data_IF_159786375431
#
_entry.id   IF_159786375431
#
_cell.length_a   1.000
_cell.length_b   1.000
_cell.length_c   1.000
_cell.angle_alpha   90.00
_cell.angle_beta   90.00
_cell.angle_gamma   90.00
#
_symmetry.space_group_name_H-M   'P 1'
#
loop_
_entity.id
_entity.type
_entity.pdbx_description
1 polymer ?
#
# COMPACT_ATOMS: atom_id res chain seq x y z
N UNK A 1 18.48 0.41 25.77
CA UNK A 1 17.33 -0.07 25.21
C UNK A 1 17.32 0.64 23.27
N UNK A 2 18.37 -0.24 22.79
CA UNK A 2 17.01 0.78 21.38
C UNK A 2 16.17 0.45 20.98
N UNK A 3 15.44 1.35 20.80
CA UNK A 3 14.21 1.47 20.65
C UNK A 3 13.60 1.51 19.17
N UNK A 4 13.07 0.86 18.50
CA UNK A 4 12.25 1.27 17.31
C UNK A 4 11.76 2.41 17.51
N UNK A 5 11.81 3.17 16.14
CA UNK A 5 11.00 4.35 15.59
C UNK A 5 10.21 3.87 14.49
N UNK A 6 9.31 4.97 14.60
CA UNK A 6 8.44 4.99 13.22
C UNK A 6 9.53 5.42 12.03
N UNK A 7 9.98 6.00 12.21
CA UNK A 7 11.31 6.80 10.95
C UNK A 7 11.94 5.05 10.64
N UNK A 8 12.23 4.57 11.37
CA UNK A 8 12.84 3.27 11.01
C UNK A 8 12.14 2.00 10.11
N UNK A 9 10.94 2.09 10.72
CA UNK A 9 10.00 1.57 9.99
C UNK A 9 9.66 1.82 8.53
N UNK A 10 9.51 3.00 8.36
CA UNK A 10 9.27 3.37 7.33
C UNK A 10 10.11 3.65 6.18
N UNK A 11 11.53 3.70 6.45
CA UNK A 11 12.70 3.76 5.82
C UNK A 11 12.71 2.29 5.28
N UNK A 12 12.59 1.26 6.00
CA UNK A 12 12.26 -0.33 5.86
C UNK A 12 11.19 -0.85 4.96
N UNK A 13 10.08 -0.31 5.28
CA UNK A 13 9.24 -0.23 4.16
C UNK A 13 9.38 0.26 3.32
N UNK A 14 10.05 1.40 2.47
CA UNK A 14 10.29 2.00 1.31
C UNK A 14 11.71 1.31 0.83
N UNK A 15 12.39 1.00 1.08
CA UNK A 15 13.18 -0.23 0.80
C UNK A 15 13.26 -0.86 -0.05
N UNK A 16 12.04 -1.81 0.45
CA UNK A 16 11.55 -3.25 0.33
C UNK A 16 10.65 -2.90 -0.79
N UNK A 17 9.47 -1.72 -0.77
CA UNK A 17 8.76 -1.66 -1.92
C UNK A 17 9.19 -0.82 -2.99
N UNK A 18 10.32 -0.52 -2.57
CA UNK A 18 11.55 0.37 -4.61
C UNK A 18 12.73 -1.03 -4.70
N UNK A 19 12.80 -2.16 -3.88
CA UNK A 19 13.89 -3.55 -4.51
C UNK A 19 14.89 -2.90 -4.16
N UNK A 20 15.22 -1.37 -4.00
CA UNK A 20 16.69 -0.90 -3.80
C UNK A 20 17.39 0.24 -2.93
N UNK A 21 18.47 0.27 -2.47
CA UNK A 21 18.56 1.59 -1.59
C UNK A 21 18.39 2.81 -2.62
N UNK A 22 18.88 2.82 -3.65
CA UNK A 22 18.79 3.99 -4.53
C UNK A 22 17.49 4.36 -4.97
N UNK A 23 16.95 3.67 -4.99
CA UNK A 23 15.26 3.96 -5.22
C UNK A 23 14.31 4.52 -3.62
N UNK A 24 14.86 3.86 -2.72
CA UNK A 24 14.51 3.99 -1.49
C UNK A 24 15.24 5.45 -0.63
N UNK A 25 16.17 6.04 -1.07
CA UNK A 25 16.70 7.07 -1.00
C UNK A 25 16.09 8.26 -1.58
N UNK A 26 15.81 8.11 -3.16
CA UNK A 26 15.20 9.05 -3.85
C UNK A 26 14.29 9.06 -3.08
N UNK A 27 13.08 8.60 -3.56
CA UNK A 27 11.72 8.69 -2.56
C UNK A 27 11.17 9.28 -1.08
N UNK A 28 12.33 8.90 -0.26
CA UNK A 28 12.42 9.55 1.38
C UNK A 28 12.90 11.15 0.88
N UNK A 29 13.91 11.52 0.03
CA UNK A 29 14.84 12.45 -0.05
C UNK A 29 16.00 12.07 1.06
N UNK A 30 16.32 10.82 1.28
CA UNK A 30 17.36 11.07 1.71
C UNK A 30 18.61 10.63 1.19
N UNK A 31 20.09 10.55 1.90
CA UNK A 31 21.34 10.36 1.20
C UNK A 31 21.28 8.70 1.39
N UNK A 32 21.79 7.96 0.36
CA UNK A 32 22.10 6.89 0.32
C UNK A 32 22.74 5.95 1.68
N UNK A 33 23.92 6.34 1.85
CA UNK A 33 24.53 6.49 3.55
C UNK A 33 23.11 6.46 4.92
N UNK A 34 22.45 7.17 4.53
CA UNK A 34 21.50 7.36 5.33
C UNK A 34 20.68 6.30 5.52
N UNK A 35 19.73 6.15 4.54
CA UNK A 35 19.17 4.65 4.23
C UNK A 35 19.72 3.29 4.72
N UNK A 36 21.20 2.99 4.32
CA UNK A 36 21.84 1.88 4.99
C UNK A 36 22.25 2.32 6.61
N UNK A 37 22.29 3.10 6.86
CA UNK A 37 22.79 3.06 8.57
C UNK A 37 21.06 2.94 8.90
N UNK A 38 20.21 3.26 8.78
CA UNK A 38 19.33 3.05 8.93
C UNK A 38 18.15 1.26 9.51
N UNK A 39 18.71 0.90 7.93
CA UNK A 39 18.85 -0.63 8.20
C UNK A 39 19.58 -1.25 8.96
N UNK A 40 20.77 -0.74 8.48
CA UNK A 40 21.72 -1.43 9.55
C UNK A 40 21.39 -1.58 11.08
N UNK A 41 20.64 0.09 11.58
CA UNK A 41 19.89 -0.02 12.78
C UNK A 41 18.77 -0.76 13.45
N UNK A 42 18.40 -1.27 12.46
CA UNK A 42 16.94 -2.25 12.47
C UNK A 42 17.16 -3.17 12.25
N UNK A 43 18.26 -4.07 11.92
CA UNK A 43 19.00 -4.95 12.27
C UNK A 43 19.88 -5.66 13.44
N UNK A 44 20.49 -4.46 14.41
CA UNK A 44 21.07 -4.32 15.38
C UNK A 44 19.83 -4.48 16.11
N UNK A 45 18.65 -3.70 16.12
CA UNK A 45 17.89 -4.44 17.11
C UNK A 45 17.50 -5.19 17.55
N UNK A 46 17.11 -6.24 16.53
CA UNK A 46 16.77 -7.39 16.12
C UNK A 46 17.94 -8.85 16.51
N UNK A 47 19.08 -8.02 16.26
CA UNK A 47 20.38 -8.89 16.31
C UNK A 47 19.81 -9.95 15.42
N UNK A 48 19.75 -9.73 14.34
CA UNK A 48 19.12 -10.75 12.84
C UNK A 48 19.25 -9.95 11.92
N UNK A 49 20.10 -10.58 10.22
CA UNK A 49 19.82 -9.69 9.02
C UNK A 49 18.53 -9.94 8.66
N UNK A 50 17.99 -8.56 8.31
CA UNK A 50 17.03 -8.65 7.81
C UNK A 50 16.41 -8.55 5.88
N UNK A 51 17.84 -8.13 5.83
CA UNK A 51 17.67 -7.70 3.75
C UNK A 51 19.03 -8.44 3.65
N UNK A 52 19.17 -9.50 2.46
CA UNK A 52 20.24 -9.72 1.58
C UNK A 52 20.53 -9.22 0.18
N UNK A 53 21.49 -8.78 -0.06
CA UNK A 53 21.62 -8.26 -1.32
C UNK A 53 22.49 -9.08 -2.18
N UNK A 54 21.81 -9.83 -2.99
CA UNK A 54 22.17 -10.13 -4.43
C UNK A 54 22.30 -9.43 -5.56
N UNK A 55 23.35 -9.04 -6.65
CA UNK A 55 23.53 -8.35 -7.43
C UNK A 55 22.63 -7.06 -7.72
N UNK A 56 22.27 -6.62 -6.23
CA UNK A 56 21.88 -5.50 -6.27
C UNK A 56 20.56 -5.35 -6.30
N UNK A 57 19.99 -6.38 -5.94
CA UNK A 57 18.56 -7.00 -5.83
C UNK A 57 18.42 -7.05 -4.50
N UNK A 58 17.51 -6.49 -3.71
CA UNK A 58 17.12 -7.12 -2.26
C UNK A 58 16.16 -8.24 -1.72
N UNK A 59 17.03 -8.81 -1.29
CA UNK A 59 15.76 -10.31 -1.13
C UNK A 59 15.95 -10.06 1.13
N UNK A 60 14.37 -10.20 1.03
CA UNK A 60 14.02 -10.30 2.57
C UNK A 60 14.05 -11.53 3.03
N UNK A 61 15.09 -12.04 4.39
CA UNK A 61 15.09 -13.01 5.19
C UNK A 61 13.73 -13.39 5.73
N UNK A 62 13.04 -14.84 6.39
CA UNK A 62 11.82 -14.80 6.72
C UNK A 62 11.87 -13.32 8.50
N UNK A 63 12.67 -13.11 8.67
CA UNK A 63 12.86 -12.49 9.87
C UNK A 63 12.40 -10.88 9.15
N UNK A 64 12.96 -10.62 8.19
CA UNK A 64 12.55 -9.33 7.37
C UNK A 64 11.08 -9.30 6.95
N UNK A 65 11.13 -10.53 6.48
CA UNK A 65 9.45 -10.77 6.15
C UNK A 65 8.51 -10.51 7.34
N UNK A 66 9.08 -10.75 8.51
CA UNK A 66 8.25 -10.80 9.58
C UNK A 66 8.11 -9.27 10.17
N UNK A 67 9.26 -8.78 9.99
CA UNK A 67 9.52 -7.31 10.18
C UNK A 67 8.55 -6.19 9.34
N UNK A 68 8.75 -6.45 7.87
CA UNK A 68 8.22 -5.60 7.16
C UNK A 68 6.35 -6.00 7.11
N UNK A 69 5.75 -6.76 7.40
CA UNK A 69 4.51 -7.24 7.81
C UNK A 69 3.90 -6.86 8.87
N UNK A 70 4.82 -6.56 10.23
CA UNK A 70 4.49 -5.71 11.20
C UNK A 70 4.81 -4.44 10.98
N UNK A 71 6.14 -4.00 10.46
CA UNK A 71 5.71 -2.37 9.65
C UNK A 71 4.60 -1.92 9.34
N UNK A 72 3.98 -2.35 7.77
CA UNK A 72 2.75 -2.10 7.34
C UNK A 72 1.72 -2.15 8.69
N UNK A 73 1.53 -3.04 9.40
CA UNK A 73 0.22 -2.63 10.43
C UNK A 73 0.45 -1.56 11.65
N UNK A 74 1.83 -1.37 11.98
CA UNK A 74 2.45 -0.21 12.83
C UNK A 74 2.28 1.23 12.22
N UNK A 75 2.21 1.23 10.67
CA UNK A 75 2.25 2.68 10.01
C UNK A 75 1.05 3.21 9.76
N UNK A 76 0.16 1.63 9.66
CA UNK A 76 -1.17 2.11 9.62
C UNK A 76 -2.27 2.59 10.40
N UNK A 77 -2.02 1.92 11.53
CA UNK A 77 -2.10 2.17 13.03
C UNK A 77 -1.92 3.89 13.12
N UNK A 78 -0.63 4.02 13.02
CA UNK A 78 -0.48 5.32 13.33
C UNK A 78 -1.27 6.42 11.82
N UNK A 79 -1.26 6.02 11.10
CA UNK A 79 -2.14 6.94 10.15
C UNK A 79 -3.74 6.74 10.34
N UNK A 80 -4.61 5.84 10.68
CA UNK A 80 -5.85 5.96 11.19
C UNK A 80 -5.38 7.16 12.51
N UNK A 81 -4.65 6.69 13.04
CA UNK A 81 -4.95 7.63 14.58
C UNK A 81 -4.68 9.10 14.31
N UNK A 82 -3.90 9.05 13.24
CA UNK A 82 -3.97 10.73 12.89
C UNK A 82 -5.15 11.18 12.18
N UNK A 83 -6.03 10.50 11.39
CA UNK A 83 -6.77 10.91 10.46
C UNK A 83 -7.69 10.82 11.57
N UNK A 84 -8.12 10.09 12.63
CA UNK A 84 -8.98 10.44 13.70
C UNK A 84 -8.62 11.39 14.43
N UNK A 85 -7.81 11.89 15.16
CA UNK A 85 -7.46 13.01 15.77
C UNK A 85 -7.57 14.62 15.36
N UNK A 86 -7.40 14.05 13.36
CA UNK A 86 -7.75 15.61 12.58
C UNK A 86 -9.21 15.88 12.49
N UNK A 87 -9.85 14.26 12.55
CA UNK A 87 -11.81 14.35 12.20
C UNK A 87 -12.29 15.30 13.37
N UNK A 88 -11.73 14.49 14.87
CA UNK A 88 -12.11 15.04 16.00
C UNK A 88 -11.94 16.79 16.27
N UNK A 89 -10.83 17.56 15.51
CA UNK A 89 -10.76 18.58 14.82
C UNK A 89 -11.27 19.63 13.72
N UNK A 90 -12.76 18.44 13.31
CA UNK A 90 -13.50 19.10 12.40
C UNK A 90 -12.85 19.20 11.36
N UNK A 91 -11.28 19.02 11.04
CA UNK A 91 -10.65 18.90 10.09
C UNK A 91 -10.72 17.17 9.33
N UNK A 92 -11.77 17.17 8.16
CA UNK A 92 -11.56 16.13 7.40
C UNK A 92 -10.47 16.23 6.32
N UNK A 93 -9.38 15.84 6.71
CA UNK A 93 -8.09 15.89 5.70
C UNK A 93 -7.32 14.33 6.13
N UNK A 94 -7.30 13.71 4.92
CA UNK A 94 -6.37 12.41 4.97
C UNK A 94 -6.17 11.98 3.41
N UNK A 95 -5.59 11.04 3.47
CA UNK A 95 -5.37 10.33 2.24
C UNK A 95 -6.28 9.27 2.24
N UNK A 96 -6.62 8.95 0.83
CA UNK A 96 -7.81 7.56 0.68
C UNK A 96 -7.11 6.92 -0.48
N UNK A 97 -6.48 6.07 -0.49
CA UNK A 97 -5.95 4.69 -1.28
C UNK A 97 -7.00 4.16 -1.89
N UNK A 98 -7.35 3.99 -3.14
CA UNK A 98 -8.16 3.28 -3.39
C UNK A 98 -7.62 2.43 -4.93
N UNK A 99 -7.40 1.10 -4.76
CA UNK A 99 -7.08 -0.06 -5.83
C UNK A 99 -8.10 -0.68 -6.50
N UNK A 100 -8.46 -0.30 -7.94
CA UNK A 100 -9.54 -0.53 -8.87
C UNK A 100 -8.80 -1.77 -10.09
N UNK A 101 -9.53 -2.40 -10.46
CA UNK A 101 -9.28 -3.53 -11.32
C UNK A 101 -9.70 -2.62 -12.66
N UNK A 102 -8.86 -3.20 -13.91
CA UNK A 102 -9.29 -2.37 -15.32
C UNK A 102 -10.43 -1.78 -15.53
N UNK A 103 -11.58 -3.43 -15.27
CA UNK A 103 -12.82 -2.40 -16.31
C UNK A 103 -13.71 -1.45 -15.26
N UNK A 104 -13.28 -1.78 -13.99
CA UNK A 104 -14.09 -0.96 -13.02
C UNK A 104 -13.97 1.33 -13.13
N UNK A 105 -12.70 0.83 -14.19
CA UNK A 105 -11.73 2.18 -13.85
C UNK A 105 -12.60 3.69 -14.53
N UNK A 106 -13.82 2.85 -15.45
CA UNK A 106 -14.27 3.74 -16.08
C UNK A 106 -15.77 4.51 -15.07
N UNK A 107 -16.15 3.49 -14.31
CA UNK A 107 -17.14 3.42 -13.48
C UNK A 107 -16.33 4.76 -11.75
N UNK A 108 -15.56 4.57 -11.65
CA UNK A 108 -14.50 5.18 -10.40
C UNK A 108 -15.24 6.92 -10.44
N UNK A 109 -14.45 7.52 -11.31
CA UNK A 109 -14.73 9.11 -11.54
C UNK A 109 -16.40 9.63 -11.26
N UNK A 110 -17.15 8.93 -11.60
CA UNK A 110 -18.34 9.17 -11.38
C UNK A 110 -19.02 8.89 -9.85
N UNK A 111 -18.62 8.17 -9.41
CA UNK A 111 -19.13 7.67 -8.05
C UNK A 111 -18.16 8.81 -7.16
N UNK A 112 -16.41 8.87 -7.29
CA UNK A 112 -15.86 9.62 -6.60
C UNK A 112 -15.75 11.19 -7.20
N UNK A 113 -16.71 11.59 -8.04
CA UNK A 113 -17.34 13.22 -8.13
C UNK A 113 -17.90 13.24 -6.73
N UNK A 114 -19.14 12.83 -6.56
CA UNK A 114 -19.95 13.27 -5.00
C UNK A 114 -19.35 13.18 -3.97
N UNK A 115 -18.58 12.23 -3.39
CA UNK A 115 -17.86 12.58 -2.55
C UNK A 115 -16.91 13.59 -2.60
N UNK A 116 -16.05 13.65 -3.54
CA UNK A 116 -15.05 14.79 -3.55
C UNK A 116 -15.12 15.86 -2.76
N UNK A 117 -16.94 16.27 -3.94
CA UNK A 117 -17.23 17.54 -3.41
C UNK A 117 -17.55 17.78 -2.37
N UNK A 118 -18.23 16.28 -1.25
CA UNK A 118 -18.61 16.50 -0.08
C UNK A 118 -17.43 16.71 0.97
N UNK A 119 -16.13 16.03 0.48
CA UNK A 119 -15.19 15.93 1.13
C UNK A 119 -13.56 16.39 0.59
N UNK A 120 -13.75 18.05 0.42
CA UNK A 120 -12.49 18.67 -0.31
C UNK A 120 -11.19 18.35 0.16
N UNK A 121 -11.27 18.04 1.78
CA UNK A 121 -10.13 17.75 2.71
C UNK A 121 -9.50 16.35 2.33
N UNK A 122 -10.09 15.68 1.72
CA UNK A 122 -9.60 14.10 1.39
C UNK A 122 -9.22 14.02 -0.36
N UNK A 123 -7.91 13.81 0.19
CA UNK A 123 -7.09 13.34 -1.05
C UNK A 123 -7.26 11.78 -1.73
N UNK A 124 -7.90 11.56 -2.40
CA UNK A 124 -7.96 10.33 -3.11
C UNK A 124 -7.29 9.84 -4.26
N UNK A 125 -6.31 8.78 -3.67
CA UNK A 125 -4.97 8.37 -4.71
C UNK A 125 -5.73 6.85 -5.22
N UNK A 126 -6.10 6.82 -6.28
CA UNK A 126 -6.57 5.91 -7.39
C UNK A 126 -5.68 5.03 -8.59
N UNK A 127 -5.32 3.41 -7.73
CA UNK A 127 -4.24 2.68 -8.48
C UNK A 127 -5.53 1.90 -9.31
N UNK A 128 -4.96 1.65 -10.43
CA UNK A 128 -5.71 0.72 -11.50
C UNK A 128 -4.77 0.09 -11.88
N UNK A 129 -4.98 -1.37 -12.47
CA UNK A 129 -4.72 -2.01 -12.28
C UNK A 129 -5.57 -3.39 -13.09
N UNK A 130 -4.81 -4.86 -13.57
CA UNK A 130 -5.05 -6.36 -13.62
C UNK A 130 -5.44 -6.70 -12.42
N UNK A 131 -6.65 -7.63 -12.29
CA UNK A 131 -7.50 -8.72 -10.93
C UNK A 131 -5.82 -9.43 -10.30
N UNK A 132 -5.05 -9.39 -10.70
CA UNK A 132 -4.04 -10.16 -10.28
C UNK A 132 -3.12 -9.00 -9.51
N UNK A 133 -2.57 -7.80 -10.18
CA UNK A 133 -1.89 -6.84 -9.76
C UNK A 133 -2.63 -6.45 -8.51
N UNK A 134 -3.98 -5.78 -8.17
CA UNK A 134 -5.16 -5.72 -7.73
C UNK A 134 -5.09 -6.33 -6.13
N UNK A 135 -5.14 -8.20 -6.61
CA UNK A 135 -4.96 -8.79 -5.60
C UNK A 135 -3.39 -9.17 -5.12
N UNK A 136 -2.58 -8.95 -5.58
CA UNK A 136 -1.48 -8.59 -4.82
C UNK A 136 -1.39 -7.47 -3.80
N UNK A 137 -1.72 -6.69 -4.58
CA UNK A 137 -1.89 -5.30 -3.48
C UNK A 137 -2.80 -5.30 -2.38
N UNK A 138 -3.74 -5.66 -2.27
CA UNK A 138 -4.91 -6.27 -1.47
C UNK A 138 -4.13 -7.28 -0.44
N UNK A 139 -3.33 -8.76 -0.95
CA UNK A 139 -2.55 -9.36 0.20
C UNK A 139 -1.36 -8.13 0.89
N UNK A 140 -0.82 -7.56 -0.16
CA UNK A 140 -0.02 -6.62 1.29
C UNK A 140 -0.49 -5.21 1.49
N UNK A 141 -1.74 -5.34 1.75
CA UNK A 141 -2.43 -4.43 2.45
C UNK A 141 -1.77 -2.71 2.16
N UNK A 142 -1.81 -2.89 0.69
CA UNK A 142 -1.39 -1.23 0.13
C UNK A 142 -1.70 0.25 -0.47
N UNK A 143 -3.42 -0.50 0.59
CA UNK A 143 -4.63 0.64 -0.24
C UNK A 143 -5.93 0.27 0.66
N UNK A 144 -6.47 1.87 1.12
CA UNK A 144 -7.31 1.40 2.07
C UNK A 144 -8.80 0.71 1.51
N UNK A 145 -8.72 0.69 0.38
CA UNK A 145 -10.02 0.13 -0.42
C UNK A 145 -9.55 -0.78 -1.66
N UNK A 146 -10.34 -2.16 -2.36
CA UNK A 146 -10.29 -2.61 -3.27
C UNK A 146 -11.64 -2.71 -4.27
N UNK A 147 -11.28 -2.60 -5.72
CA UNK A 147 -12.59 -3.20 -6.50
C UNK A 147 -11.92 -4.04 -7.05
N UNK A 148 -12.74 -4.85 -6.96
CA UNK A 148 -12.26 -6.59 -7.50
C UNK A 148 -13.95 -7.17 -8.40
N UNK A 149 -13.77 -7.93 -9.21
CA UNK A 149 -14.52 -8.59 -9.89
C UNK A 149 -15.32 -9.89 -9.34
N UNK A 150 -14.08 -10.23 -8.60
CA UNK A 150 -14.39 -11.70 -7.53
C UNK A 150 -13.27 -11.27 -6.63
N UNK A 151 -13.58 -11.70 -5.11
CA UNK A 151 -12.72 -11.54 -3.42
C UNK A 151 -13.18 -13.11 -3.20
N UNK A 152 -11.06 -13.53 -3.62
CA UNK A 152 -10.76 -14.77 -2.90
C UNK A 152 -11.33 -14.81 -1.58
N UNK A 153 -11.43 -16.08 -0.86
CA UNK A 153 -12.00 -16.45 -0.07
C UNK A 153 -10.35 -16.47 1.35
N UNK A 154 -9.38 -16.49 0.41
CA UNK A 154 -8.24 -16.08 1.73
C UNK A 154 -8.30 -14.79 1.93
N UNK A 155 -8.56 -13.82 1.50
CA UNK A 155 -8.52 -12.31 1.97
C UNK A 155 -9.61 -12.28 3.23
N UNK A 156 -8.68 -11.67 4.18
CA UNK A 156 -9.74 -11.46 5.22
C UNK A 156 -10.01 -9.64 4.94
N UNK A 157 -11.50 -9.63 4.75
CA UNK A 157 -11.91 -8.54 4.19
C UNK A 157 -13.09 -8.58 4.28
N UNK A 158 -14.06 -7.18 4.77
CA UNK A 158 -15.41 -7.20 4.21
C UNK A 158 -15.70 -6.89 2.65
N UNK A 159 -16.64 -7.72 2.21
CA UNK A 159 -16.88 -7.71 0.56
C UNK A 159 -18.01 -7.45 0.62
N UNK A 160 -18.23 -6.06 -0.24
CA UNK A 160 -19.70 -5.81 -1.07
C UNK A 160 -19.85 -5.94 -2.21
N UNK A 161 -20.95 -6.65 -2.58
CA UNK A 161 -21.18 -6.23 -3.51
C UNK A 161 -22.32 -5.54 -4.08
N UNK A 162 -21.74 -4.44 -5.21
CA UNK A 162 -22.64 -3.56 -5.47
C UNK A 162 -23.10 -3.09 -6.98
N UNK A 163 -22.06 -3.80 -7.64
CA UNK A 163 -22.72 -3.85 -9.64
C UNK A 163 -22.46 -5.51 -9.67
N UNK A 164 -23.49 -6.12 -10.50
CA UNK A 164 -23.27 -6.85 -10.85
C UNK A 164 -22.01 -6.82 -12.54
N UNK A 165 -21.31 -7.64 -12.63
CA UNK A 165 -19.99 -7.84 -13.84
C UNK A 165 -20.55 -8.91 -14.94
N UNK A 166 -21.17 -8.55 -15.76
CA UNK A 166 -22.10 -9.67 -16.77
C UNK A 166 -20.77 -9.65 -17.81
N UNK A 167 -20.55 -10.53 -18.29
CA UNK A 167 -19.41 -11.20 -19.57
C UNK A 167 -19.96 -11.68 -20.32
N UNK A 168 -19.94 -11.17 -22.06
CA UNK A 168 -20.11 -11.08 -23.11
C UNK A 168 -19.45 -11.21 -24.21
N UNK A 169 -19.71 -12.65 -24.84
CA UNK A 169 -18.94 -12.96 -25.77
C UNK A 169 -18.99 -12.06 -27.32
N UNK A 170 -18.65 -11.48 -27.69
CA UNK A 170 -18.30 -10.72 -28.58
C UNK A 170 -17.53 -10.89 -30.09
N UNK A 171 -18.08 -10.86 -31.49
CA UNK A 171 -18.01 -11.55 -32.43
C UNK A 171 -18.42 -10.81 -33.55
N UNK A 172 -17.19 -10.57 -34.74
CA UNK A 172 -17.37 -9.71 -35.77
C UNK A 172 -18.81 -10.37 -36.48
N UNK A 173 -19.93 -9.26 -36.92
CA UNK A 173 -21.02 -9.88 -37.87
C UNK A 173 -20.88 -11.05 -39.18
N UNK A 174 -19.18 -11.32 -39.33
CA UNK A 174 -19.12 -11.61 -40.36
C UNK A 174 -17.79 -13.34 -40.28
N UNK A 175 -18.49 -13.61 -38.68
CA UNK A 175 -17.79 -14.66 -38.15
C UNK A 175 -19.06 -15.76 -38.24
#
# INVERSE_FOLDING_TARGET
MNSITFRLLQVYKQVVESGSITGASAKLSLSQPTVSLQLKKLSEIYDMTLIETHHGTINLTDAGKAVYQSALTILQTQSELDAHILALKGQSKGAFKLAVVTTAKYLIPKILKSFCLEHPGINIQVKVGNSQQILERAQQQQDDMYILSDVPEFLDVDAHKFMPNKLHVVASADF
#
